data_IF_512974413953
#
_entry.id   IF_512974413953
#
_cell.length_a   1.000
_cell.length_b   1.000
_cell.length_c   1.000
_cell.angle_alpha   90.00
_cell.angle_beta   90.00
_cell.angle_gamma   90.00
#
_symmetry.space_group_name_H-M   'P 1'
#
loop_
_entity.id
_entity.type
_entity.pdbx_description
1 polymer ?
#
# COMPACT_ATOMS: atom_id res chain seq x y z
N UNK A 1 10.56 9.87 -4.42
CA UNK A 1 10.68 10.91 -3.19
C UNK A 1 9.50 11.65 -3.56
N UNK A 2 8.35 11.39 -2.55
CA UNK A 2 6.98 12.29 -2.78
C UNK A 2 7.52 13.33 -1.12
N UNK A 3 6.47 14.32 -0.84
CA UNK A 3 6.28 14.78 0.04
C UNK A 3 4.55 15.44 0.43
N UNK A 4 4.13 16.35 1.24
CA UNK A 4 2.86 16.27 1.32
C UNK A 4 1.75 16.82 0.51
N UNK A 5 2.57 17.34 -0.95
CA UNK A 5 1.79 17.65 -1.48
C UNK A 5 1.32 16.74 -2.44
N UNK A 6 1.85 15.13 -2.84
CA UNK A 6 1.72 13.99 -3.22
C UNK A 6 0.52 13.30 -2.72
N UNK A 7 -0.20 12.62 -3.86
CA UNK A 7 -0.76 11.63 -3.75
C UNK A 7 -0.36 10.26 -3.60
N UNK A 8 -0.38 9.57 -2.38
CA UNK A 8 0.28 7.85 -2.21
C UNK A 8 -0.74 6.39 -2.47
N UNK A 9 -1.57 6.77 -3.63
CA UNK A 9 -2.70 5.74 -3.11
C UNK A 9 -2.13 4.04 -2.99
N UNK A 10 -3.04 3.32 -2.28
CA UNK A 10 -2.78 1.89 -2.25
C UNK A 10 -3.72 1.43 -3.06
N UNK A 11 -3.10 0.79 -4.37
CA UNK A 11 -3.57 0.05 -5.45
C UNK A 11 -3.29 -1.61 -5.37
N UNK A 12 -4.64 -2.43 -5.71
CA UNK A 12 -4.83 -3.62 -5.53
C UNK A 12 -4.30 -5.01 -6.60
N UNK A 13 -3.32 -3.59 -7.34
CA UNK A 13 -2.88 -4.69 -8.59
C UNK A 13 -3.71 -4.97 -9.54
N UNK A 14 -5.03 -4.40 -9.47
CA UNK A 14 -6.10 -5.01 -10.52
C UNK A 14 -5.78 -4.32 -11.99
N UNK A 15 -6.18 -4.98 -13.38
CA UNK A 15 -5.39 -4.79 -14.18
C UNK A 15 -6.72 -3.19 -14.47
N UNK A 16 -7.59 -2.40 -14.16
CA UNK A 16 -8.57 -1.66 -14.35
C UNK A 16 -7.57 -0.28 -13.39
N UNK A 17 -6.79 -0.44 -12.31
CA UNK A 17 -5.87 0.57 -11.46
C UNK A 17 -4.84 0.48 -12.27
N UNK A 18 -3.88 -0.77 -12.85
CA UNK A 18 -2.62 -0.31 -13.70
C UNK A 18 -3.47 0.49 -14.98
N UNK A 19 -4.66 0.13 -15.78
CA UNK A 19 -5.18 1.00 -17.14
C UNK A 19 -5.06 2.42 -16.48
N UNK A 20 -5.97 3.29 -15.18
CA UNK A 20 -5.90 4.07 -14.90
C UNK A 20 -4.54 4.65 -14.66
N UNK A 21 -3.48 4.09 -13.79
CA UNK A 21 -2.20 4.81 -14.15
C UNK A 21 -1.71 5.38 -15.13
N UNK A 22 -1.53 4.54 -16.46
CA UNK A 22 -1.46 4.59 -17.87
C UNK A 22 -2.28 5.57 -18.00
N UNK A 23 -3.34 6.29 -18.01
CA UNK A 23 -4.08 7.18 -18.31
C UNK A 23 -3.53 8.94 -18.07
N UNK A 24 -2.93 8.64 -16.93
CA UNK A 24 -2.53 9.56 -15.96
C UNK A 24 -1.65 10.55 -16.85
N UNK A 25 -1.82 12.03 -17.35
CA UNK A 25 -0.66 13.11 -17.60
C UNK A 25 0.20 13.06 -17.43
N UNK A 26 1.22 13.19 -17.87
CA UNK A 26 2.54 13.31 -17.18
C UNK A 26 2.46 14.45 -16.24
N UNK A 27 1.70 15.54 -16.47
CA UNK A 27 1.55 16.60 -14.95
C UNK A 27 1.15 16.20 -13.76
N UNK A 28 0.01 14.70 -13.79
CA UNK A 28 -0.57 14.45 -13.12
C UNK A 28 0.04 13.33 -12.26
N UNK A 29 0.81 12.47 -12.95
CA UNK A 29 1.66 11.34 -12.68
C UNK A 29 2.47 11.53 -11.88
N UNK A 30 3.38 13.29 -12.49
CA UNK A 30 4.62 13.85 -11.14
C UNK A 30 3.89 13.52 -10.21
N UNK A 31 3.21 13.78 -9.50
CA UNK A 31 2.57 14.18 -8.15
C UNK A 31 1.95 12.82 -7.80
N UNK A 32 2.01 11.17 -8.19
CA UNK A 32 0.93 10.01 -7.72
C UNK A 32 2.23 9.58 -7.55
N UNK A 33 2.81 8.63 -6.24
CA UNK A 33 3.69 7.51 -5.90
C UNK A 33 2.90 6.50 -5.99
N UNK A 34 2.31 5.70 -6.28
CA UNK A 34 1.33 4.57 -5.67
C UNK A 34 2.29 3.18 -5.11
N UNK A 35 1.11 2.81 -4.07
CA UNK A 35 1.64 1.97 -3.73
C UNK A 35 1.12 0.72 -4.52
N UNK A 36 1.64 -0.49 -5.07
CA UNK A 36 0.73 -1.60 -5.62
C UNK A 36 1.34 -2.53 -4.69
N UNK A 37 -0.31 -3.23 -4.08
CA UNK A 37 -0.31 -4.81 -3.63
C UNK A 37 -0.06 -5.73 -4.38
N UNK A 38 0.38 -6.78 -4.58
CA UNK A 38 0.40 -7.70 -5.49
C UNK A 38 -1.07 -8.47 -4.88
N UNK A 39 -1.71 -9.20 -5.40
CA UNK A 39 -3.17 -9.50 -4.99
C UNK A 39 -2.54 -11.11 -4.34
N UNK A 40 -3.35 -11.67 -3.78
CA UNK A 40 -2.97 -13.16 -3.50
C UNK A 40 -3.50 -14.40 -4.73
N UNK A 41 -2.89 -15.35 -4.65
CA UNK A 41 -2.67 -16.54 -5.63
C UNK A 41 -4.89 -16.33 -5.77
N UNK A 42 -5.39 -16.03 -6.64
CA UNK A 42 -7.22 -16.71 -6.55
C UNK A 42 -7.16 -17.88 -6.49
N UNK A 43 -8.24 -18.09 -5.83
CA UNK A 43 -8.68 -19.53 -5.41
C UNK A 43 -9.37 -20.16 -6.04
N UNK A 44 -9.47 -21.42 -6.33
CA UNK A 44 -10.32 -22.23 -7.20
C UNK A 44 -11.25 -22.98 -6.28
N UNK A 45 -12.87 -22.59 -6.12
CA UNK A 45 -13.62 -22.94 -5.32
C UNK A 45 -14.10 -24.48 -5.59
N UNK A 46 -14.26 -24.31 -6.85
CA UNK A 46 -14.09 -25.97 -7.42
C UNK A 46 -12.92 -27.36 -6.93
N UNK A 47 -12.09 -26.79 -7.13
CA UNK A 47 -11.06 -27.58 -6.96
C UNK A 47 -10.17 -27.32 -5.70
N UNK A 48 -10.75 -26.34 -4.54
CA UNK A 48 -10.80 -26.29 -3.36
C UNK A 48 -8.89 -26.28 -3.06
N UNK A 49 -8.61 -25.66 -4.52
CA UNK A 49 -7.31 -25.29 -4.39
C UNK A 49 -6.53 -23.55 -4.72
N UNK A 50 -5.59 -23.55 -4.80
CA UNK A 50 -5.03 -22.17 -5.64
C UNK A 50 -5.13 -22.24 -7.40
N UNK A 51 -5.55 -21.85 -7.68
CA UNK A 51 -6.41 -21.52 -8.91
C UNK A 51 -5.05 -21.48 -10.35
N UNK A 52 -3.75 -21.41 -9.74
CA UNK A 52 -2.70 -21.14 -10.36
C UNK A 52 -1.76 -21.42 -9.72
N UNK A 53 0.12 -21.61 -10.15
CA UNK A 53 1.37 -21.75 -9.72
C UNK A 53 1.79 -19.97 -9.27
N UNK A 54 2.29 -19.76 -8.07
CA UNK A 54 3.09 -18.07 -7.81
C UNK A 54 3.73 -18.21 -8.81
N UNK A 55 4.44 -19.17 -9.89
CA UNK A 55 5.19 -18.65 -11.01
C UNK A 55 4.36 -18.04 -12.26
N UNK A 56 3.26 -18.79 -12.16
CA UNK A 56 2.39 -18.24 -13.41
C UNK A 56 1.82 -17.08 -12.85
N UNK A 57 1.20 -16.59 -11.78
CA UNK A 57 0.48 -15.69 -10.93
C UNK A 57 1.54 -14.48 -11.24
N UNK A 58 2.90 -14.79 -10.72
CA UNK A 58 3.64 -13.55 -11.03
C UNK A 58 4.67 -13.20 -12.46
N UNK A 59 4.17 -14.24 -13.25
CA UNK A 59 5.19 -13.61 -14.71
C UNK A 59 4.51 -12.34 -15.19
N UNK A 60 3.48 -11.76 -14.91
CA UNK A 60 3.27 -10.65 -15.87
C UNK A 60 3.31 -9.54 -15.27
N UNK A 61 3.86 -9.53 -13.56
CA UNK A 61 3.36 -8.39 -12.91
C UNK A 61 4.42 -7.58 -13.38
N UNK A 62 5.30 -7.10 -13.50
CA UNK A 62 7.20 -6.88 -14.08
C UNK A 62 6.06 -5.76 -15.37
N UNK A 63 5.85 -6.33 -16.22
CA UNK A 63 5.05 -6.08 -17.74
C UNK A 63 3.58 -5.03 -17.14
N UNK A 64 2.96 -5.40 -16.03
CA UNK A 64 1.97 -4.21 -15.54
C UNK A 64 2.23 -3.31 -15.20
N UNK A 65 3.19 -2.99 -14.36
CA UNK A 65 4.33 -2.31 -13.43
C UNK A 65 4.69 -1.19 -14.96
N UNK A 66 5.18 -1.70 -15.65
CA UNK A 66 6.04 -1.21 -16.86
C UNK A 66 4.70 -0.42 -17.32
N UNK A 67 3.82 -0.92 -18.23
CA UNK A 67 2.58 -0.14 -18.85
C UNK A 67 1.68 0.84 -17.37
N UNK A 68 1.73 0.74 -16.11
CA UNK A 68 1.30 1.76 -15.23
C UNK A 68 2.74 3.03 -15.27
N UNK A 69 3.61 2.81 -15.67
CA UNK A 69 4.47 3.94 -16.22
C UNK A 69 5.92 3.97 -14.80
N UNK A 70 5.99 2.67 -14.49
CA UNK A 70 7.48 2.43 -13.73
C UNK A 70 8.43 2.20 -14.37
N UNK A 71 8.56 3.01 -15.57
CA UNK A 71 9.99 3.13 -16.06
C UNK A 71 10.42 4.54 -16.21
N UNK A 72 9.37 5.31 -15.69
CA UNK A 72 9.74 6.93 -15.47
C UNK A 72 9.53 7.41 -14.02
N UNK A 73 8.21 7.08 -13.39
CA UNK A 73 8.04 6.71 -11.63
C UNK A 73 8.25 5.95 -11.49
N UNK A 74 9.16 6.37 -10.14
CA UNK A 74 9.02 5.28 -9.01
C UNK A 74 7.69 4.64 -8.24
N UNK A 75 7.37 3.38 -8.29
CA UNK A 75 6.39 2.33 -7.82
C UNK A 75 6.95 2.00 -7.11
N UNK A 76 5.85 2.27 -5.62
CA UNK A 76 6.53 1.20 -4.30
C UNK A 76 5.26 -0.41 -4.08
N UNK A 77 6.10 -1.37 -4.26
CA UNK A 77 5.13 -2.51 -4.50
C UNK A 77 5.67 -3.55 -2.79
N UNK A 78 4.20 -4.12 -2.85
CA UNK A 78 4.10 -4.92 -1.66
C UNK A 78 3.64 -5.98 -2.22
N UNK A 79 4.16 -7.14 -1.43
CA UNK A 79 3.79 -8.99 -1.25
C UNK A 79 3.54 -9.05 -0.33
N UNK A 80 2.71 -8.01 0.45
CA UNK A 80 1.44 -8.95 1.74
C UNK A 80 0.87 -9.69 1.27
N UNK A 81 0.28 -9.78 0.02
CA UNK A 81 -1.08 -10.92 0.29
C UNK A 81 -0.63 -12.08 -0.39
N UNK A 82 0.72 -12.18 -0.62
CA UNK A 82 1.78 -13.17 -0.89
C UNK A 82 1.73 -14.13 -0.23
N UNK A 83 1.73 -15.57 0.01
CA UNK A 83 1.52 -16.30 1.41
C UNK A 83 3.28 -16.33 1.87
N UNK A 84 4.33 -16.19 2.64
CA UNK A 84 5.71 -16.41 3.50
C UNK A 84 6.25 -17.15 2.84
N UNK A 85 5.75 -18.50 3.13
CA UNK A 85 5.89 -19.15 2.73
C UNK A 85 6.15 -19.99 0.51
N UNK A 86 5.43 -19.29 0.29
CA UNK A 86 5.46 -19.43 -1.43
C UNK A 86 6.85 -19.19 -2.08
N UNK A 87 7.34 -19.79 -2.91
CA UNK A 87 8.75 -20.12 -3.50
C UNK A 87 7.98 -20.09 -5.23
N UNK A 88 9.17 -20.00 -5.96
CA UNK A 88 9.17 -19.78 -7.13
C UNK A 88 9.30 -21.06 -7.40
N UNK A 89 8.88 -21.90 -9.07
CA UNK A 89 9.41 -23.52 -8.97
C UNK A 89 11.05 -23.30 -8.83
N UNK A 90 11.75 -22.70 -8.81
CA UNK A 90 13.23 -22.34 -8.58
C UNK A 90 14.18 -22.48 -7.16
N UNK A 91 12.97 -22.15 -6.46
CA UNK A 91 13.42 -21.84 -5.06
C UNK A 91 12.94 -20.10 -4.35
N UNK A 92 13.42 -19.32 -5.61
CA UNK A 92 13.77 -17.76 -5.63
C UNK A 92 12.24 -16.98 -4.85
N UNK A 93 13.09 -16.76 -3.88
CA UNK A 93 11.64 -15.78 -3.18
C UNK A 93 10.81 -14.92 -3.97
N UNK A 94 9.71 -14.95 -4.07
CA UNK A 94 8.90 -13.80 -4.90
C UNK A 94 8.76 -12.75 -4.58
N UNK A 95 9.51 -11.83 -3.69
CA UNK A 95 10.06 -10.37 -4.00
C UNK A 95 11.38 -10.45 -4.84
N UNK A 96 12.14 -11.34 -4.57
CA UNK A 96 13.43 -11.56 -5.24
C UNK A 96 13.35 -11.49 -6.98
N UNK A 97 11.90 -12.34 -7.26
CA UNK A 97 11.55 -12.50 -8.68
C UNK A 97 10.91 -11.18 -9.43
N UNK A 98 10.11 -10.61 -8.56
CA UNK A 98 9.59 -9.43 -9.25
C UNK A 98 10.60 -8.45 -9.42
N UNK A 99 11.34 -8.07 -8.06
CA UNK A 99 12.52 -7.31 -8.55
C UNK A 99 13.53 -7.34 -9.49
N UNK A 100 14.00 -8.97 -9.74
CA UNK A 100 14.78 -8.79 -11.19
C UNK A 100 14.12 -9.03 -12.30
N UNK A 101 13.10 -9.58 -12.55
CA UNK A 101 11.97 -9.06 -13.86
C UNK A 101 11.86 -7.76 -14.10
N UNK A 102 11.69 -7.01 -13.01
CA UNK A 102 11.87 -5.54 -13.16
C UNK A 102 12.50 -4.60 -13.63
N UNK A 103 13.79 -5.06 -12.97
CA UNK A 103 15.35 -4.74 -13.66
C UNK A 103 16.08 -5.24 -14.82
N UNK A 104 15.65 -6.06 -15.41
CA UNK A 104 15.89 -6.49 -17.01
C UNK A 104 14.53 -5.61 -17.92
N UNK A 105 13.55 -4.79 -16.90
CA UNK A 105 13.04 -4.36 -17.87
C UNK A 105 13.23 -2.48 -17.73
N UNK A 106 13.77 -1.95 -16.76
CA UNK A 106 14.51 -0.87 -16.74
C UNK A 106 13.36 0.06 -15.84
N UNK A 107 13.09 -0.79 -14.57
CA UNK A 107 11.88 -0.45 -13.79
C UNK A 107 12.46 0.46 -12.92
N UNK A 108 11.69 1.37 -12.30
CA UNK A 108 11.73 1.78 -10.81
C UNK A 108 11.17 1.70 -9.92
N UNK A 109 11.47 0.39 -9.27
CA UNK A 109 10.71 -0.56 -7.99
C UNK A 109 11.09 0.13 -6.92
N UNK A 110 10.34 0.73 -6.11
CA UNK A 110 11.45 0.27 -4.32
C UNK A 110 9.98 -0.70 -3.50
N UNK A 111 10.89 -1.87 -2.84
CA UNK A 111 10.20 -2.60 -2.28
C UNK A 111 9.55 -2.21 -0.66
N UNK A 112 8.31 -2.48 -0.29
CA UNK A 112 7.43 -2.00 0.58
C UNK A 112 7.90 -3.03 1.84
N UNK A 113 8.03 -3.14 2.54
CA UNK A 113 8.36 -3.76 4.50
C UNK A 113 7.44 -3.14 4.92
N UNK A 114 7.56 -4.34 6.51
CA UNK A 114 6.99 -3.95 7.71
C UNK A 114 7.62 -4.73 8.87
N UNK A 115 7.17 -4.54 9.98
CA UNK A 115 8.09 -4.53 11.27
C UNK A 115 7.54 -6.22 11.31
N UNK A 116 6.39 -6.73 10.76
CA UNK A 116 5.80 -8.16 11.26
C UNK A 116 6.31 -9.24 9.84
N UNK A 117 6.73 -8.04 8.58
CA UNK A 117 7.95 -9.66 7.71
C UNK A 117 8.70 -10.46 8.16
N UNK A 118 8.52 -11.55 7.98
CA UNK A 118 9.43 -12.63 8.20
C UNK A 118 10.92 -12.49 8.00
N UNK A 119 11.55 -13.00 8.44
CA UNK A 119 13.26 -13.43 8.27
C UNK A 119 13.68 -13.17 6.95
N UNK A 120 13.13 -13.99 5.57
CA UNK A 120 13.30 -14.24 4.54
C UNK A 120 13.07 -13.39 3.95
N UNK A 121 11.99 -12.41 3.67
CA UNK A 121 11.16 -11.64 3.23
C UNK A 121 12.52 -10.24 3.44
N UNK A 122 12.55 -9.88 4.80
CA UNK A 122 13.43 -9.01 5.01
C UNK A 122 15.05 -9.52 4.44
N UNK A 123 15.55 -10.88 4.62
CA UNK A 123 16.39 -11.01 3.74
C UNK A 123 16.67 -10.60 2.24
N UNK A 124 15.27 -11.16 1.78
CA UNK A 124 14.66 -10.80 -0.14
C UNK A 124 15.29 -9.03 -0.12
N UNK A 125 14.11 -8.41 0.46
CA UNK A 125 14.17 -6.61 0.60
C UNK A 125 15.83 -5.95 0.97
N UNK A 126 16.41 -6.83 2.23
CA UNK A 126 17.87 -6.18 2.05
C UNK A 126 18.52 -6.41 0.83
N UNK A 127 18.35 -7.60 0.17
CA UNK A 127 19.44 -7.88 -1.17
C UNK A 127 19.43 -6.61 -2.07
N UNK A 128 17.62 -6.72 -2.41
CA UNK A 128 17.02 -5.91 -3.53
C UNK A 128 17.80 -4.11 -3.33
N UNK A 129 17.74 -3.43 -1.64
CA UNK A 129 18.00 -2.43 -1.54
C UNK A 129 19.07 -2.15 -1.89
N UNK A 130 20.08 -3.07 -1.58
CA UNK A 130 21.86 -3.61 -1.34
C UNK A 130 22.36 -3.09 -3.48
N UNK A 131 21.22 -3.69 -4.32
CA UNK A 131 21.63 -4.37 -5.58
C UNK A 131 20.91 -2.79 -6.43
N UNK A 132 19.98 -2.25 -5.73
CA UNK A 132 19.21 -1.12 -6.96
C UNK A 132 19.33 0.18 -6.22
N UNK A 133 19.71 0.52 -4.97
CA UNK A 133 20.25 1.45 -4.19
C UNK A 133 18.89 2.57 -4.51
N UNK A 134 17.43 2.14 -4.14
CA UNK A 134 16.39 2.90 -4.30
C UNK A 134 15.83 3.17 -2.69
N UNK A 135 16.84 2.47 -1.63
CA UNK A 135 16.12 2.22 -0.47
C UNK A 135 14.87 1.50 -0.67
N UNK A 136 13.86 1.65 1.03
CA UNK A 136 12.58 0.94 0.92
C UNK A 136 11.43 1.81 1.81
N UNK A 137 10.62 1.09 1.61
CA UNK A 137 8.95 2.09 2.47
C UNK A 137 8.58 0.97 2.90
N UNK A 138 8.93 1.36 4.29
CA UNK A 138 8.33 0.64 5.76
C UNK A 138 6.63 1.23 6.19
N UNK A 139 6.32 0.50 5.80
CA UNK A 139 4.64 0.45 6.27
C UNK A 139 4.19 0.08 7.70
N UNK A 140 4.11 1.02 8.00
CA UNK A 140 3.76 0.75 9.80
C UNK A 140 2.26 0.82 9.99
N UNK A 141 1.34 -0.99 10.38
CA UNK A 141 0.00 -0.68 10.76
C UNK A 141 -0.10 -0.38 12.11
N UNK A 142 -1.56 -0.66 12.66
CA UNK A 142 -2.17 -0.27 14.10
C UNK A 142 -1.21 -0.92 14.91
N UNK A 143 -1.63 -2.15 14.64
CA UNK A 143 -1.01 -3.35 15.36
C UNK A 143 0.54 -3.25 15.77
N UNK A 144 0.98 -2.28 15.07
CA UNK A 144 2.57 -1.55 15.33
C UNK A 144 2.48 -0.74 16.36
N UNK A 145 1.74 -0.25 16.58
CA UNK A 145 1.70 0.51 17.53
C UNK A 145 1.36 0.24 19.31
N UNK A 146 1.46 -1.18 19.74
CA UNK A 146 1.18 -1.56 20.78
C UNK A 146 2.24 -1.19 21.73
N UNK A 147 1.77 -0.59 23.06
CA UNK A 147 2.46 0.04 24.09
C UNK A 147 3.18 -0.57 24.86
N UNK A 148 2.96 -2.50 24.54
CA UNK A 148 4.47 -3.19 25.21
C UNK A 148 5.18 -3.22 24.52
N UNK A 149 5.33 -2.95 23.17
CA UNK A 149 6.62 -2.89 22.67
C UNK A 149 7.45 -1.79 22.21
N UNK A 150 8.63 -1.75 22.14
CA UNK A 150 9.57 -0.73 21.89
C UNK A 150 9.22 -0.23 20.43
N UNK A 151 8.56 0.68 19.85
CA UNK A 151 8.61 0.78 18.15
C UNK A 151 9.35 0.72 17.57
N UNK A 152 10.28 2.45 18.67
CA UNK A 152 11.55 3.11 18.20
C UNK A 152 12.62 2.25 17.73
N UNK A 153 13.32 0.72 18.94
CA UNK A 153 13.86 -0.20 18.73
C UNK A 153 13.57 -0.64 17.80
N UNK A 154 12.16 -1.71 17.17
CA UNK A 154 11.79 -2.34 16.52
C UNK A 154 12.22 -1.54 15.10
N UNK A 155 11.94 -0.52 14.80
CA UNK A 155 12.20 0.25 13.61
C UNK A 155 13.80 0.23 13.39
N UNK A 156 14.88 1.10 14.92
CA UNK A 156 15.99 0.71 14.41
C UNK A 156 16.50 -0.60 13.73
N UNK A 157 16.21 -1.76 14.90
CA UNK A 157 16.40 -2.76 14.55
C UNK A 157 16.29 -3.85 12.64
N UNK A 158 15.03 -2.99 12.68
CA UNK A 158 14.94 -3.38 10.67
C UNK A 158 15.68 -2.54 10.22
N UNK A 159 16.05 -1.25 9.76
CA UNK A 159 16.63 -0.39 9.33
C UNK A 159 18.08 -0.68 9.10
N UNK A 160 18.95 -1.03 10.58
CA UNK A 160 20.04 -2.22 10.67
C UNK A 160 19.90 -2.76 9.66
N UNK A 161 18.99 -4.22 10.28
CA UNK A 161 18.92 -5.06 9.36
C UNK A 161 19.38 -5.00 7.43
N UNK A 162 18.50 -4.18 7.36
CA UNK A 162 18.28 -3.36 5.77
C UNK A 162 19.86 -2.88 5.11
N UNK A 163 20.18 -2.32 6.07
CA UNK A 163 21.62 -1.23 5.85
C UNK A 163 20.97 0.79 5.79
N UNK A 164 19.95 0.38 6.10
CA UNK A 164 19.43 2.08 5.88
C UNK A 164 19.39 2.68 7.42
N UNK A 165 19.87 4.04 6.81
CA UNK A 165 19.32 5.05 7.53
C UNK A 165 17.67 5.71 7.48
N UNK A 166 16.96 6.46 8.12
CA UNK A 166 15.40 7.26 7.79
C UNK A 166 15.09 8.08 6.44
N UNK A 167 16.54 8.10 6.23
CA UNK A 167 16.78 9.24 4.89
C UNK A 167 16.32 8.62 3.70
N UNK A 168 17.11 7.22 3.92
CA UNK A 168 17.02 6.38 2.81
C UNK A 168 15.80 5.29 2.50
N UNK A 169 14.57 5.44 3.68
CA UNK A 169 13.39 4.62 3.56
C UNK A 169 12.27 5.86 3.63
N UNK A 170 11.48 5.40 2.99
CA UNK A 170 9.72 6.30 2.65
C UNK A 170 9.03 5.40 4.01
N UNK A 171 8.34 6.40 4.38
CA UNK A 171 7.29 5.82 5.83
C UNK A 171 5.70 6.21 5.19
N UNK A 172 5.22 4.83 5.06
CA UNK A 172 4.19 5.02 5.04
C UNK A 172 2.73 4.39 6.40
N UNK A 173 2.74 5.48 7.14
CA UNK A 173 1.93 5.10 8.43
C UNK A 173 0.09 4.76 7.50
N UNK A 174 -0.21 3.44 7.81
CA UNK A 174 -1.54 2.81 7.31
C UNK A 174 -2.39 2.42 8.51
N UNK A 175 -3.60 3.11 8.34
CA UNK A 175 -4.67 3.52 9.43
C UNK A 175 -5.56 2.10 9.20
N UNK A 176 -5.45 1.74 7.86
CA UNK A 176 -6.66 0.13 7.24
C UNK A 176 -7.91 1.59 7.12
N UNK A 177 -8.67 0.34 7.60
CA UNK A 177 -9.69 1.05 7.18
C UNK A 177 -10.41 2.04 8.41
N UNK A 178 -11.50 2.83 8.46
CA UNK A 178 -11.83 3.93 9.16
C UNK A 178 -13.15 3.99 9.63
N UNK A 179 -13.78 2.82 8.85
CA UNK A 179 -14.72 2.55 8.82
C UNK A 179 -15.82 2.44 10.24
N UNK A 180 -17.25 2.57 10.31
CA UNK A 180 -17.52 2.19 11.40
C UNK A 180 -17.68 3.08 13.34
N UNK A 181 -17.85 2.41 13.94
CA UNK A 181 -17.63 3.01 15.63
C UNK A 181 -16.18 3.66 16.07
N UNK A 182 -15.18 2.79 15.49
CA UNK A 182 -13.73 3.07 15.90
C UNK A 182 -13.10 4.20 15.25
N UNK A 183 -14.10 4.89 14.13
CA UNK A 183 -13.63 5.75 13.32
C UNK A 183 -12.75 7.28 14.31
N UNK A 184 -13.83 7.35 15.09
CA UNK A 184 -13.87 8.63 16.17
C UNK A 184 -12.68 7.98 17.36
N UNK A 185 -12.53 7.09 17.91
CA UNK A 185 -11.38 6.81 18.46
C UNK A 185 -10.01 6.68 17.78
N UNK A 186 -9.68 5.90 16.69
CA UNK A 186 -9.15 6.17 15.84
C UNK A 186 -8.45 8.08 15.32
N UNK A 187 -9.14 8.88 15.15
CA UNK A 187 -8.91 9.93 14.85
C UNK A 187 -8.38 10.87 15.98
N UNK A 188 -8.73 10.11 17.25
CA UNK A 188 -8.02 10.90 18.24
C UNK A 188 -6.99 10.17 19.10
N UNK A 189 -6.43 9.03 18.36
CA UNK A 189 -5.00 8.23 18.61
C UNK A 189 -4.00 8.86 17.61
N UNK A 190 -4.46 9.17 16.33
CA UNK A 190 -3.51 9.67 15.28
C UNK A 190 -2.41 10.60 15.73
N UNK A 191 -2.33 11.37 16.27
CA UNK A 191 -1.60 12.25 16.59
C UNK A 191 -0.45 11.77 17.35
N UNK A 192 -0.67 11.01 18.65
CA UNK A 192 -0.23 9.94 18.98
C UNK A 192 0.57 8.97 18.36
N UNK A 193 0.31 8.57 17.41
CA UNK A 193 0.98 7.33 16.67
C UNK A 193 1.85 8.26 15.91
N UNK A 194 1.66 9.21 15.59
CA UNK A 194 2.66 9.94 14.34
C UNK A 194 3.64 10.56 15.65
N UNK A 195 3.34 10.95 16.60
CA UNK A 195 4.63 11.12 17.19
C UNK A 195 5.04 10.23 18.24
N UNK A 196 4.83 8.85 18.53
CA UNK A 196 5.66 7.80 18.88
C UNK A 196 6.67 7.14 17.51
N UNK A 197 6.49 8.22 16.32
CA UNK A 197 7.78 7.36 15.34
C UNK A 197 8.66 8.50 15.67
N UNK A 198 9.96 7.14 15.34
CA UNK A 198 11.61 7.98 15.84
C UNK A 198 11.88 9.15 15.10
N UNK A 199 12.39 10.39 15.13
CA UNK A 199 13.09 11.35 14.04
C UNK A 199 12.14 11.36 12.90
N UNK A 200 10.95 11.49 13.08
CA UNK A 200 9.96 11.73 11.77
C UNK A 200 10.67 12.73 10.58
N UNK A 201 11.00 13.68 11.14
CA UNK A 201 11.88 14.51 9.73
C UNK A 201 12.81 14.12 9.36
N UNK A 202 13.49 12.99 9.84
CA UNK A 202 14.59 12.68 9.43
C UNK A 202 14.42 11.61 8.12
N UNK A 203 12.90 10.96 7.97
CA UNK A 203 12.74 10.14 6.85
C UNK A 203 12.58 10.90 5.26
N UNK A 204 12.99 9.99 4.57
CA UNK A 204 12.96 10.46 2.89
C UNK A 204 11.57 10.77 2.52
N UNK A 205 10.20 9.96 2.97
CA UNK A 205 9.39 10.93 2.95
C UNK A 205 8.37 10.09 3.92
N UNK A 206 6.90 10.89 3.78
CA UNK A 206 6.03 10.50 5.20
C UNK A 206 4.49 10.70 4.30
N UNK A 207 3.75 9.34 4.66
CA UNK A 207 2.29 9.26 3.52
C UNK A 207 1.53 8.68 5.17
N UNK A 208 0.57 8.83 5.18
CA UNK A 208 -0.77 8.69 6.30
C UNK A 208 -1.71 7.96 4.86
N UNK A 209 -2.03 6.93 5.17
CA UNK A 209 -3.16 6.22 4.44
C UNK A 209 -4.43 5.93 5.42
N UNK A 210 -5.55 5.59 5.13
CA UNK A 210 -6.48 5.22 5.39
C UNK A 210 -8.01 4.93 4.65
N UNK A 211 -8.63 3.87 4.45
CA UNK A 211 -9.87 3.78 3.51
C UNK A 211 -11.06 3.61 5.19
N UNK A 212 -12.24 4.88 4.54
CA UNK A 212 -13.55 4.47 4.50
C UNK A 212 -14.29 3.80 4.05
N UNK A 213 -13.73 3.55 2.50
CA UNK A 213 -14.55 2.52 1.60
C UNK A 213 -15.24 1.16 2.12
N UNK A 214 -16.67 0.79 2.23
CA UNK A 214 -16.90 -0.40 2.96
C UNK A 214 -16.32 -1.08 2.18
N UNK A 215 -16.50 -2.89 2.71
CA UNK A 215 -15.91 -4.18 2.48
C UNK A 215 -16.94 -4.60 1.22
N UNK A 216 -18.52 -3.92 1.43
CA UNK A 216 -19.11 -4.20 0.63
C UNK A 216 -19.85 -3.31 0.40
N UNK A 217 -20.66 -3.12 -0.88
CA UNK A 217 -21.93 -2.36 -1.64
C UNK A 217 -22.97 -2.78 -1.46
N UNK A 218 -23.39 -3.72 -0.45
CA UNK A 218 -24.23 -4.88 0.00
C UNK A 218 -25.13 -3.76 0.79
N UNK A 219 -26.71 -4.08 0.26
CA UNK A 219 -27.28 -2.65 1.21
C UNK A 219 -27.39 -1.14 1.01
N UNK A 220 -26.60 -0.74 -0.37
CA UNK A 220 -27.27 -0.01 -1.19
C UNK A 220 -27.98 -0.15 -1.85
N UNK A 221 -28.93 0.80 -2.21
CA UNK A 221 -29.78 0.25 -2.59
C UNK A 221 -29.94 1.04 -4.46
N UNK A 222 -30.36 0.00 -4.96
CA UNK A 222 -30.10 -0.67 -6.68
C UNK A 222 -30.80 0.80 -7.20
N UNK A 223 -29.68 0.97 -7.94
CA UNK A 223 -30.32 2.82 -8.99
C UNK A 223 -30.43 3.35 -8.32
N UNK A 224 -30.18 4.07 -7.34
CA UNK A 224 -30.23 4.88 -6.32
C UNK A 224 -28.76 5.47 -5.98
N UNK A 225 -28.50 6.92 -6.03
CA UNK A 225 -27.10 7.57 -5.47
C UNK A 225 -27.20 7.49 -4.02
N UNK A 226 -25.78 6.78 -3.56
CA UNK A 226 -25.34 6.24 -2.35
C UNK A 226 -24.17 7.65 -1.68
N UNK A 227 -24.27 8.00 -0.38
CA UNK A 227 -22.80 9.12 -0.68
C UNK A 227 -22.27 7.84 0.26
N UNK A 228 -20.88 8.11 1.03
CA UNK A 228 -20.04 7.23 1.32
C UNK A 228 -18.86 8.71 1.98
N UNK A 229 -18.74 8.77 3.24
CA UNK A 229 -18.35 9.95 3.94
C UNK A 229 -16.58 9.60 3.86
N UNK A 230 -15.93 9.93 3.32
CA UNK A 230 -14.57 10.01 3.49
C UNK A 230 -13.98 10.26 4.69
N UNK A 231 -13.89 9.45 5.07
CA UNK A 231 -13.22 9.91 6.73
C UNK A 231 -12.17 9.91 6.80
N UNK A 232 -11.47 9.02 5.59
CA UNK A 232 -9.79 9.28 5.42
C UNK A 232 -9.47 10.76 5.01
N UNK A 233 -10.07 11.21 4.37
CA UNK A 233 -9.48 13.01 3.97
C UNK A 233 -9.85 13.93 5.10
N UNK A 234 -11.01 13.53 5.93
CA UNK A 234 -11.89 14.53 7.13
C UNK A 234 -10.38 14.16 7.72
N UNK A 235 -9.96 12.90 8.46
CA UNK A 235 -8.96 12.98 9.28
C UNK A 235 -7.52 13.16 8.70
N UNK A 236 -6.81 13.35 7.46
CA UNK A 236 -5.80 13.82 7.15
C UNK A 236 -5.77 15.12 6.89
N UNK A 237 -7.08 16.09 6.62
CA UNK A 237 -7.50 17.44 6.67
C UNK A 237 -7.28 18.29 7.78
N UNK A 238 -7.85 16.92 9.17
CA UNK A 238 -7.89 17.70 10.70
C UNK A 238 -6.91 17.65 11.25
N UNK A 239 -5.32 16.90 10.86
CA UNK A 239 -4.35 16.86 11.47
C UNK A 239 -3.32 17.79 11.01
N UNK A 240 -3.51 18.24 9.94
CA UNK A 240 -2.49 19.29 9.39
C UNK A 240 -2.37 20.32 9.97
N UNK A 241 -3.54 20.80 10.50
CA UNK A 241 -2.98 21.91 11.67
C UNK A 241 -2.77 21.90 13.30
N UNK A 242 -2.59 19.79 13.42
CA UNK A 242 -2.61 19.34 14.82
C UNK A 242 -1.22 19.36 14.93
N UNK A 243 -0.24 19.11 13.57
CA UNK A 243 0.90 18.48 13.48
C UNK A 243 2.08 19.98 13.99
N UNK A 244 1.34 21.33 14.01
CA UNK A 244 2.33 21.90 14.07
C UNK A 244 3.64 22.21 13.59
N UNK A 245 4.62 22.02 14.14
CA UNK A 245 6.53 21.53 13.60
C UNK A 245 6.67 20.23 12.75
N UNK A 246 5.57 19.23 13.46
CA UNK A 246 5.97 18.05 12.51
C UNK A 246 6.26 17.87 11.08
N UNK A 247 6.58 16.86 10.64
CA UNK A 247 6.76 16.55 9.13
C UNK A 247 4.79 16.18 8.67
N UNK A 248 4.36 16.91 7.82
CA UNK A 248 2.93 16.93 7.42
C UNK A 248 3.07 15.55 6.07
N UNK A 249 2.19 14.48 6.62
CA UNK A 249 2.24 13.24 5.52
C UNK A 249 1.49 13.85 4.02
N UNK A 250 1.92 12.71 3.34
CA UNK A 250 1.71 12.59 1.77
C UNK A 250 0.16 12.04 2.08
N UNK A 251 -1.04 12.54 1.55
CA UNK A 251 -2.69 11.90 1.35
C UNK A 251 -2.25 10.81 0.80
N UNK A 252 -2.93 9.44 1.35
CA UNK A 252 -3.06 8.12 1.12
C UNK A 252 -4.48 7.49 0.89
N UNK A 253 -4.89 6.59 0.53
CA UNK A 253 -5.82 6.10 0.26
C UNK A 253 -5.77 4.92 -0.75
N UNK A 254 -7.05 3.51 -0.32
CA UNK A 254 -6.93 2.69 -1.23
C UNK A 254 -8.13 3.07 -2.21
N UNK A 255 -8.22 4.41 -3.01
CA UNK A 255 -9.52 4.57 -4.03
C UNK A 255 -10.05 4.50 -3.88
N UNK A 256 -11.14 3.45 -4.43
CA UNK A 256 -12.40 2.52 -4.52
C UNK A 256 -12.49 1.01 -3.85
N UNK A 257 -11.54 0.73 -3.28
CA UNK A 257 -11.02 -0.31 -2.86
C UNK A 257 -10.87 -0.51 -1.21
N UNK A 258 -12.24 -1.55 -0.48
CA UNK A 258 -11.67 -2.07 0.57
C UNK A 258 -9.74 -2.51 1.02
N UNK A 259 -9.66 -2.43 2.49
CA UNK A 259 -7.84 -3.01 2.60
C UNK A 259 -8.20 -4.54 2.40
N UNK A 260 -8.81 -5.31 2.89
CA UNK A 260 -8.92 -6.64 2.15
C UNK A 260 -9.27 -7.07 1.15
N UNK A 261 -8.75 -7.84 0.41
CA UNK A 261 -8.86 -9.04 -0.95
C UNK A 261 -10.17 -9.37 -0.18
N UNK A 262 -11.24 -9.35 -1.52
CA UNK A 262 -12.15 -10.28 -1.45
C UNK A 262 -12.30 -11.70 -1.23
N UNK A 263 -13.13 -12.54 0.04
CA UNK A 263 -12.98 -13.61 -0.35
C UNK A 263 -14.06 -14.53 -0.49
N UNK A 264 -14.84 -13.65 -1.38
CA UNK A 264 -16.58 -14.32 -1.89
C UNK A 264 -15.90 -15.03 -3.01
N UNK A 265 -16.67 -16.01 -2.55
CA UNK A 265 -16.33 -17.33 -4.12
C UNK A 265 -17.20 -16.34 -5.26
N UNK A 266 -16.47 -16.04 -6.28
CA UNK A 266 -17.07 -15.22 -7.52
C UNK A 266 -18.26 -16.08 -8.41
N UNK A 267 -18.60 -17.01 -8.11
CA UNK A 267 -19.98 -18.03 -8.79
C UNK A 267 -20.98 -17.62 -7.61
N UNK A 268 -21.19 -16.99 -6.55
CA UNK A 268 -22.21 -16.31 -5.90
C UNK A 268 -22.14 -14.86 -5.81
N UNK A 269 -21.03 -14.41 -6.51
CA UNK A 269 -20.98 -12.90 -6.18
C UNK A 269 -22.23 -13.12 -7.76
N UNK A 270 -22.97 -11.44 -7.40
CA UNK A 270 -23.99 -11.50 -8.38
C UNK A 270 -23.25 -9.83 -9.06
N UNK A 271 -22.97 -9.86 -10.30
CA UNK A 271 -21.87 -8.61 -10.58
C UNK A 271 -22.98 -7.63 -10.13
N UNK A 272 -22.65 -6.32 -9.82
CA UNK A 272 -22.90 -5.10 -10.37
C UNK A 272 -22.38 -4.02 -10.56
N UNK A 273 -22.76 -3.11 -11.62
CA UNK A 273 -22.08 -2.07 -12.24
C UNK A 273 -22.27 -0.43 -11.53
N UNK A 274 -21.08 -0.69 -10.70
CA UNK A 274 -21.21 0.73 -9.37
C UNK A 274 -20.29 2.05 -10.43
N UNK A 275 -20.74 3.26 -10.47
CA UNK A 275 -19.67 4.00 -10.85
C UNK A 275 -19.86 4.85 -9.25
N UNK A 276 -18.83 4.90 -9.35
CA UNK A 276 -17.71 5.87 -7.91
C UNK A 276 -17.66 6.98 -8.37
N UNK A 277 -17.63 8.04 -8.25
CA UNK A 277 -17.65 9.88 -7.98
C UNK A 277 -17.08 10.08 -6.95
N UNK A 278 -16.13 10.99 -6.90
CA UNK A 278 -15.62 11.96 -5.86
C UNK A 278 -17.06 13.09 -6.34
N UNK A 279 -17.29 13.58 -5.05
CA UNK A 279 -18.15 14.81 -5.23
C UNK A 279 -17.07 15.83 -3.88
N UNK A 280 -16.64 16.34 -4.86
CA UNK A 280 -16.06 17.81 -3.95
C UNK A 280 -17.39 18.41 -3.26
N UNK A 281 -17.35 18.93 -1.91
CA UNK A 281 -18.17 19.33 -0.92
C UNK A 281 -17.57 20.64 -1.05
N UNK A 282 -18.37 21.25 -1.86
CA UNK A 282 -17.97 23.16 -1.86
C UNK A 282 -18.21 23.74 -0.26
N UNK A 283 -17.03 23.99 0.30
CA UNK A 283 -17.46 23.97 1.75
C UNK A 283 -17.75 25.55 1.92
#
# INVERSE_FOLDING_TARGET
MFDHRSYVPILKGRLGEYGALHELSPEIRAGVVPVVEIPPIPWDYAEERPSKTIDRHLKDVSKRLEQAGARENAILVDLLWIAENDRMADGTHPLTYVFSTARERGLQLVPVTGLMRGEEYQAACRDIVRRDARGTCLRLQREDFDESQDLGQQIATLLDCLNLSPSDADLLLDLRATGGTEGSALLAAVPSFIRSIPRLVGWRSFALAATAFPESLVGLPPLEVSRIVRLEWILWRSLIPRLGRLRLPAFSDYGIAHVQPSEVDPRVMRPSASIVTRSMMRG
#
